data_IF_482132655584
#
_entry.id   IF_482132655584
#
_cell.length_a   1.000
_cell.length_b   1.000
_cell.length_c   1.000
_cell.angle_alpha   90.00
_cell.angle_beta   90.00
_cell.angle_gamma   90.00
#
_symmetry.space_group_name_H-M   'P 1'
#
loop_
_entity.id
_entity.type
_entity.pdbx_description
1 polymer ?
#
# COMPACT_ATOMS: atom_id res chain seq x y z
N UNK A 1 17.24 -1.52 -40.35
CA UNK A 1 16.06 -1.45 -39.27
C UNK A 1 16.40 -2.50 -38.17
N UNK A 2 16.95 -2.11 -37.26
CA UNK A 2 17.49 -2.96 -35.91
C UNK A 2 16.06 -2.81 -35.44
N UNK A 3 15.51 -3.73 -34.57
CA UNK A 3 14.24 -3.86 -34.04
C UNK A 3 15.24 -4.22 -33.17
N UNK A 4 15.04 -3.18 -32.03
CA UNK A 4 15.59 -2.44 -30.55
C UNK A 4 14.83 -3.87 -29.85
N UNK A 5 14.74 -4.59 -29.58
CA UNK A 5 14.38 -5.86 -28.44
C UNK A 5 13.87 -4.65 -27.21
N UNK A 6 13.74 -3.86 -26.69
CA UNK A 6 13.41 -3.40 -25.48
C UNK A 6 13.18 -4.42 -23.98
N UNK A 7 14.20 -5.28 -24.21
CA UNK A 7 14.10 -6.06 -23.05
C UNK A 7 13.52 -5.40 -21.82
N UNK A 8 12.75 -6.06 -21.51
CA UNK A 8 12.02 -5.44 -20.21
C UNK A 8 12.51 -5.99 -18.87
N UNK A 9 13.39 -5.31 -17.97
CA UNK A 9 14.32 -5.81 -17.35
C UNK A 9 13.13 -6.48 -16.39
N UNK A 10 12.99 -8.04 -16.18
CA UNK A 10 13.09 -8.55 -15.18
C UNK A 10 12.20 -8.41 -13.45
N UNK A 11 12.93 -7.48 -13.12
CA UNK A 11 12.76 -6.60 -12.05
C UNK A 11 11.76 -6.12 -11.94
N UNK A 12 11.34 -4.83 -12.61
CA UNK A 12 10.44 -4.24 -12.93
C UNK A 12 9.04 -4.90 -13.20
N UNK A 13 8.96 -5.95 -14.10
CA UNK A 13 7.84 -6.95 -13.92
C UNK A 13 7.69 -7.50 -12.82
N UNK A 14 8.70 -7.89 -11.83
CA UNK A 14 8.30 -8.86 -10.84
C UNK A 14 7.73 -7.43 -9.86
N UNK A 15 8.14 -6.33 -9.34
CA UNK A 15 7.38 -5.81 -8.57
C UNK A 15 6.23 -5.28 -8.71
N UNK A 16 5.99 -5.26 -10.03
CA UNK A 16 4.57 -5.40 -10.66
C UNK A 16 3.18 -5.89 -10.49
N UNK A 17 4.16 -7.55 -10.85
CA UNK A 17 2.89 -8.63 -9.96
C UNK A 17 3.23 -9.18 -8.83
N UNK A 18 4.17 -8.34 -7.76
CA UNK A 18 4.37 -8.42 -6.69
C UNK A 18 2.94 -7.43 -6.04
N UNK A 19 3.01 -6.48 -6.46
CA UNK A 19 2.11 -5.63 -6.21
C UNK A 19 0.87 -5.79 -6.41
N UNK A 20 0.32 -6.49 -7.87
CA UNK A 20 -0.72 -6.83 -8.24
C UNK A 20 -1.34 -7.84 -6.97
N UNK A 21 -0.51 -8.63 -6.80
CA UNK A 21 -0.65 -9.57 -5.53
C UNK A 21 -0.90 -9.54 -4.30
N UNK A 22 -0.37 -8.25 -3.69
CA UNK A 22 -0.62 -7.76 -2.39
C UNK A 22 -1.89 -6.80 -2.48
N UNK A 23 -2.70 -6.17 -3.45
CA UNK A 23 -3.29 -5.72 -4.02
C UNK A 23 -5.06 -6.47 -3.67
N UNK A 24 -4.67 -7.65 -4.50
CA UNK A 24 -5.58 -8.95 -4.94
C UNK A 24 -6.08 -9.37 -3.21
N UNK A 25 -4.94 -9.57 -2.52
CA UNK A 25 -5.54 -9.97 -0.95
C UNK A 25 -5.91 -9.04 -0.34
N UNK A 26 -5.43 -8.16 -0.18
CA UNK A 26 -6.47 -6.66 0.31
C UNK A 26 -7.67 -6.60 0.12
N UNK A 27 -8.15 -7.18 -1.39
CA UNK A 27 -9.82 -6.54 -1.81
C UNK A 27 -10.07 -8.53 -0.69
N UNK A 28 -9.54 -9.40 -0.74
CA UNK A 28 -9.99 -10.75 -0.31
C UNK A 28 -10.67 -10.48 0.94
N UNK A 29 -9.61 -10.04 2.21
CA UNK A 29 -9.32 -9.82 2.89
C UNK A 29 -10.74 -8.26 3.70
N UNK A 30 -10.88 -7.28 2.94
CA UNK A 30 -11.93 -6.69 2.63
C UNK A 30 -13.08 -6.85 2.49
N UNK A 31 -13.21 -7.72 1.49
CA UNK A 31 -14.43 -8.58 1.53
C UNK A 31 -15.30 -9.21 2.20
N UNK A 32 -14.37 -9.98 3.39
CA UNK A 32 -14.44 -10.76 4.70
C UNK A 32 -15.32 -9.67 5.85
N UNK A 33 -14.99 -8.12 5.49
CA UNK A 33 -15.70 -7.34 6.87
C UNK A 33 -17.30 -7.56 6.32
N UNK A 34 -17.75 -7.33 7.77
CA UNK A 34 -19.30 -7.27 7.74
C UNK A 34 -19.48 -5.94 7.93
N UNK A 35 -21.33 -5.64 7.68
CA UNK A 35 -21.33 -4.37 7.95
C UNK A 35 -21.35 -3.63 9.61
N UNK A 36 -21.70 -4.39 10.18
CA UNK A 36 -21.02 -3.64 11.96
C UNK A 36 -19.73 -3.66 12.27
N UNK A 37 -18.71 -3.78 11.40
CA UNK A 37 -17.43 -3.91 11.45
C UNK A 37 -17.14 -2.36 11.66
N UNK A 38 -17.85 -1.34 10.49
CA UNK A 38 -17.05 -0.03 9.55
C UNK A 38 -16.71 0.74 10.68
N UNK A 39 -16.89 0.42 12.29
CA UNK A 39 -16.46 1.53 12.86
C UNK A 39 -15.31 0.92 14.11
N UNK A 40 -15.08 -0.37 13.64
CA UNK A 40 -13.94 -1.44 14.31
C UNK A 40 -12.62 -0.69 14.17
N UNK A 41 -11.72 -0.44 15.53
CA UNK A 41 -10.40 -0.07 15.69
C UNK A 41 -9.77 -0.43 15.02
N UNK A 42 -8.44 0.08 14.32
CA UNK A 42 -7.34 -0.63 13.41
C UNK A 42 -6.10 0.17 14.28
N UNK A 43 -5.28 -0.64 13.70
CA UNK A 43 -3.46 -0.54 14.30
C UNK A 43 -3.17 0.71 14.20
N UNK A 44 -3.94 1.63 12.95
CA UNK A 44 -3.87 2.89 12.67
C UNK A 44 -4.32 3.85 13.71
N UNK A 45 -3.66 4.33 14.31
CA UNK A 45 -3.96 4.96 15.65
C UNK A 45 -5.08 6.16 15.46
N UNK A 46 -6.35 5.73 16.12
CA UNK A 46 -7.36 6.69 16.27
C UNK A 46 -8.34 6.27 14.87
N UNK A 47 -7.88 5.69 14.41
CA UNK A 47 -8.27 5.30 12.83
C UNK A 47 -9.63 3.99 12.88
N UNK A 48 -11.12 4.48 12.47
CA UNK A 48 -11.96 3.10 12.45
C UNK A 48 -11.85 2.50 10.41
N UNK A 49 -11.93 1.40 10.92
CA UNK A 49 -12.25 0.32 9.73
C UNK A 49 -12.92 1.43 8.48
N UNK A 50 -14.07 1.82 8.75
CA UNK A 50 -14.12 2.84 7.15
C UNK A 50 -13.13 4.03 7.17
N UNK A 51 -12.74 4.65 7.97
CA UNK A 51 -11.47 5.43 7.62
C UNK A 51 -10.16 5.20 6.95
N UNK A 52 -10.33 3.73 7.24
CA UNK A 52 -8.67 2.86 6.91
C UNK A 52 -9.10 2.93 5.65
N UNK A 53 -10.05 2.40 5.18
CA UNK A 53 -10.58 1.68 3.62
C UNK A 53 -11.10 3.40 2.74
N UNK A 54 -11.53 4.16 3.47
CA UNK A 54 -11.54 5.62 2.34
C UNK A 54 -10.03 5.92 2.01
N UNK A 55 -9.13 5.75 2.76
CA UNK A 55 -7.61 6.02 2.92
C UNK A 55 -6.68 5.10 2.00
N UNK A 56 -6.83 3.96 2.20
CA UNK A 56 -6.48 2.95 1.02
C UNK A 56 -7.31 3.05 -0.52
N UNK A 57 -8.51 3.20 -0.41
CA UNK A 57 -9.04 3.57 -1.57
C UNK A 57 -8.47 4.87 -2.33
N UNK A 58 -8.14 6.13 -1.97
CA UNK A 58 -8.06 7.37 -2.44
C UNK A 58 -6.40 6.89 -2.53
N UNK A 59 -5.45 6.39 -1.84
CA UNK A 59 -4.47 6.16 -2.35
C UNK A 59 -4.44 5.22 -3.44
N UNK A 60 -4.97 3.99 -3.70
CA UNK A 60 -5.60 3.77 -5.48
C UNK A 60 -6.01 4.72 -6.69
N UNK A 61 -6.48 5.42 -6.53
CA UNK A 61 -6.83 6.91 -6.87
C UNK A 61 -5.79 7.65 -7.59
N UNK A 62 -4.92 8.01 -6.49
CA UNK A 62 -3.93 8.74 -6.54
C UNK A 62 -2.94 8.10 -7.55
N UNK A 63 -2.27 7.08 -7.07
CA UNK A 63 -1.56 5.58 -7.79
C UNK A 63 -1.84 5.53 -8.93
N UNK A 64 -2.76 5.55 -9.62
CA UNK A 64 -3.69 5.34 -10.67
C UNK A 64 -3.94 6.38 -11.59
N UNK A 65 -3.71 7.39 -11.13
CA UNK A 65 -4.27 8.78 -11.50
C UNK A 65 -2.73 9.42 -12.23
N UNK A 66 -1.98 9.06 -10.75
CA UNK A 66 0.14 9.14 -11.05
C UNK A 66 0.69 8.45 -12.59
N UNK A 67 0.12 7.14 -12.43
CA UNK A 67 0.76 6.03 -13.52
C UNK A 67 0.19 6.61 -15.09
N UNK A 68 -0.85 7.64 -14.83
CA UNK A 68 -1.08 8.23 -16.39
C UNK A 68 -0.57 9.01 -17.10
N UNK A 69 0.56 9.03 -16.37
CA UNK A 69 1.58 10.20 -16.64
C UNK A 69 1.27 11.30 -17.15
N UNK A 70 0.58 11.93 -16.91
CA UNK A 70 -0.75 13.71 -17.06
C UNK A 70 0.03 14.59 -15.29
N UNK A 71 -0.42 15.41 -15.69
CA UNK A 71 -0.62 16.51 -14.52
C UNK A 71 -1.54 15.39 -13.29
N UNK A 72 -1.55 15.39 -12.41
CA UNK A 72 -2.27 14.93 -11.22
C UNK A 72 -3.31 15.91 -10.60
N UNK A 73 -4.26 15.54 -10.14
CA UNK A 73 -5.54 17.11 -9.22
C UNK A 73 -5.10 15.92 -8.19
N UNK A 74 -4.74 16.91 -6.92
CA UNK A 74 -4.03 16.50 -5.50
C UNK A 74 -5.37 16.10 -5.33
N UNK A 75 -6.58 16.74 -5.47
CA UNK A 75 -7.51 16.01 -4.64
C UNK A 75 -8.44 14.80 -4.70
N UNK A 76 -7.81 13.91 -6.05
CA UNK A 76 -7.71 12.49 -5.95
C UNK A 76 -7.29 11.66 -4.94
N UNK A 77 -6.16 12.48 -4.02
CA UNK A 77 -5.33 11.59 -3.06
C UNK A 77 -6.23 11.79 -1.51
N UNK A 78 -7.55 12.81 -1.73
CA UNK A 78 -8.01 13.05 -0.90
C UNK A 78 -9.48 12.15 -0.15
N UNK A 79 -8.80 11.82 0.97
CA UNK A 79 -10.06 10.38 1.94
C UNK A 79 -11.22 11.60 1.52
N UNK A 80 -12.27 10.59 1.28
CA UNK A 80 -13.68 10.97 1.08
C UNK A 80 -14.49 9.74 1.72
N UNK A 81 -15.77 10.36 2.44
CA UNK A 81 -16.64 9.69 3.27
C UNK A 81 -17.27 8.25 2.22
N UNK A 82 -16.99 6.75 2.07
CA UNK A 82 -17.38 5.85 1.35
C UNK A 82 -18.52 5.13 1.95
N UNK A 83 -20.15 5.58 1.53
CA UNK A 83 -21.47 5.17 1.38
C UNK A 83 -21.04 3.35 1.59
N UNK A 84 -20.47 2.86 0.60
CA UNK A 84 -20.41 1.42 0.38
C UNK A 84 -18.61 1.15 0.58
N UNK A 85 -18.36 0.60 1.43
CA UNK A 85 -16.94 0.68 1.94
C UNK A 85 -16.05 -0.07 1.22
N UNK A 86 -17.27 -1.37 0.65
CA UNK A 86 -16.43 -2.81 0.32
C UNK A 86 -17.20 -2.75 -1.30
N UNK A 87 -17.69 -1.92 -1.69
CA UNK A 87 -17.77 -1.60 -3.36
C UNK A 87 -16.45 -0.91 -3.66
N UNK A 88 -16.83 0.62 -2.89
CA UNK A 88 -16.14 1.52 -3.36
C UNK A 88 -14.42 1.14 -3.32
N UNK A 89 -14.11 0.42 -2.53
CA UNK A 89 -12.74 -0.03 -2.14
C UNK A 89 -12.47 -1.20 -3.23
N UNK A 90 -13.17 -2.07 -3.69
CA UNK A 90 -13.58 -2.84 -5.21
C UNK A 90 -13.31 -2.14 -6.18
N UNK A 91 -14.10 -0.84 -6.37
CA UNK A 91 -13.68 -0.48 -7.48
C UNK A 91 -12.52 0.45 -7.79
N UNK A 92 -11.93 0.78 -6.34
CA UNK A 92 -10.53 1.90 -6.60
C UNK A 92 -9.55 0.33 -6.69
N UNK A 93 -9.64 -0.98 -6.33
CA UNK A 93 -8.78 -2.10 -6.47
C UNK A 93 -8.70 -2.36 -8.05
N UNK A 94 -9.75 -2.38 -9.27
CA UNK A 94 -9.77 -2.52 -10.23
C UNK A 94 -9.31 -1.30 -11.37
N UNK A 95 -9.32 -0.23 -10.33
CA UNK A 95 -8.32 1.31 -11.41
C UNK A 95 -7.35 1.40 -11.06
N UNK A 96 -6.36 0.78 -10.33
CA UNK A 96 -5.40 0.57 -9.89
C UNK A 96 -4.28 -0.13 -10.86
N UNK A 97 -5.41 -1.72 -10.75
CA UNK A 97 -4.49 -2.80 -11.72
C UNK A 97 -4.47 -2.36 -13.00
N UNK A 98 -5.58 -2.10 -13.73
CA UNK A 98 -6.11 -1.32 -15.13
C UNK A 98 -5.08 -0.46 -14.86
N UNK A 99 -4.50 0.58 -14.29
CA UNK A 99 -3.61 1.29 -14.68
C UNK A 99 -1.85 1.14 -14.80
N UNK A 100 -1.51 0.11 -13.33
CA UNK A 100 -0.44 -0.39 -13.72
C UNK A 100 0.04 -1.55 -14.78
N UNK A 101 -0.88 -2.14 -15.07
CA UNK A 101 -1.14 -2.85 -16.00
C UNK A 101 -1.00 -2.37 -17.49
N UNK A 102 -1.19 -1.14 -17.79
CA UNK A 102 -1.24 -0.54 -18.95
C UNK A 102 -0.05 -0.51 -20.15
N UNK A 103 0.09 -0.32 -20.90
CA UNK A 103 1.32 -0.71 -21.58
C UNK A 103 2.27 0.17 -21.31
N UNK A 104 3.44 0.42 -21.45
CA UNK A 104 4.68 1.57 -21.43
C UNK A 104 4.58 2.28 -20.06
N UNK A 105 3.54 1.31 -19.00
CA UNK A 105 3.42 2.28 -17.87
C UNK A 105 5.22 1.77 -16.70
N UNK A 106 5.94 1.26 -16.89
CA UNK A 106 6.73 0.68 -16.34
C UNK A 106 8.14 1.80 -17.35
N UNK A 107 7.87 2.46 -18.12
CA UNK A 107 8.67 3.28 -18.39
C UNK A 107 8.66 4.77 -18.42
N UNK A 108 7.53 4.86 -17.42
CA UNK A 108 7.11 6.43 -16.94
C UNK A 108 8.06 6.76 -16.46
N UNK A 109 7.97 8.01 -15.98
CA UNK A 109 8.17 8.73 -14.02
C UNK A 109 6.83 9.08 -13.99
N UNK A 110 6.43 9.26 -12.52
CA UNK A 110 5.53 9.44 -11.70
C UNK A 110 5.44 10.75 -10.70
N UNK A 111 4.66 11.58 -10.54
CA UNK A 111 4.97 12.10 -9.21
C UNK A 111 3.85 11.64 -8.64
N UNK A 112 4.53 11.85 -7.33
CA UNK A 112 3.53 11.45 -6.36
C UNK A 112 3.47 12.89 -4.88
N UNK A 113 2.84 13.85 -4.53
CA UNK A 113 2.93 14.90 -4.08
C UNK A 113 2.51 14.40 -2.75
N UNK A 114 2.00 13.70 -2.26
CA UNK A 114 2.31 12.63 -0.88
C UNK A 114 3.24 12.58 -0.22
N UNK A 115 4.54 11.88 -1.45
CA UNK A 115 5.93 11.86 -1.11
C UNK A 115 6.74 12.86 -1.02
N UNK A 116 6.34 13.61 -2.30
CA UNK A 116 7.52 14.89 -2.36
C UNK A 116 6.46 15.51 -3.58
N UNK A 117 6.61 16.94 -3.35
CA UNK A 117 5.32 17.55 -3.93
C UNK A 117 6.40 18.04 -5.34
N UNK A 118 7.03 17.68 -5.81
CA UNK A 118 8.06 18.13 -7.39
C UNK A 118 8.70 17.16 -7.96
N UNK A 119 9.09 16.23 -7.03
CA UNK A 119 10.28 14.79 -7.16
C UNK A 119 9.41 13.95 -8.38
N UNK A 120 10.11 13.76 -9.32
CA UNK A 120 9.48 12.51 -10.14
C UNK A 120 10.44 10.77 -9.58
N UNK A 121 9.55 10.13 -9.69
CA UNK A 121 10.23 8.63 -9.52
C UNK A 121 9.69 8.01 -10.45
N UNK A 122 10.52 6.60 -10.75
CA UNK A 122 10.55 5.87 -11.65
C UNK A 122 9.25 5.10 -11.70
N UNK A 123 8.28 4.54 -12.55
CA UNK A 123 7.00 3.85 -11.73
C UNK A 123 7.06 2.55 -11.52
N UNK A 124 7.97 2.13 -11.37
CA UNK A 124 8.28 0.86 -10.80
C UNK A 124 8.84 0.60 -9.25
N UNK A 125 9.08 1.84 -9.29
CA UNK A 125 9.75 2.40 -7.65
C UNK A 125 8.57 3.07 -6.88
N UNK A 126 7.64 3.43 -7.99
CA UNK A 126 6.27 4.13 -7.04
C UNK A 126 5.70 3.03 -6.58
N UNK A 127 5.42 2.22 -7.72
CA UNK A 127 4.92 0.61 -7.50
C UNK A 127 5.42 -0.27 -6.52
N UNK A 128 6.22 -0.08 -6.41
CA UNK A 128 6.82 -0.58 -4.83
C UNK A 128 6.69 0.15 -3.61
N UNK A 129 6.23 1.67 -3.72
CA UNK A 129 6.01 2.16 -2.65
C UNK A 129 4.21 1.97 -2.31
N UNK A 130 4.06 1.79 -3.38
CA UNK A 130 2.30 1.02 -3.30
C UNK A 130 2.30 -0.29 -2.86
N UNK A 131 2.84 -1.42 -3.28
CA UNK A 131 3.40 -2.88 -2.82
C UNK A 131 3.59 -2.56 -0.81
N UNK A 132 4.65 -1.81 -0.54
CA UNK A 132 4.62 -1.41 0.79
C UNK A 132 3.16 -0.99 1.76
N UNK A 133 2.64 -0.04 1.11
CA UNK A 133 1.51 0.56 1.53
C UNK A 133 0.05 -0.55 1.83
N UNK A 134 0.50 -1.63 0.66
CA UNK A 134 -0.69 -2.69 0.89
C UNK A 134 -0.67 -4.05 1.46
N UNK A 135 0.81 -4.32 1.47
CA UNK A 135 0.70 -5.37 2.27
C UNK A 135 0.54 -4.61 4.06
N UNK A 136 1.01 -3.66 4.80
CA UNK A 136 1.03 -2.82 5.34
C UNK A 136 -0.72 -2.70 5.97
N UNK A 137 -0.99 -2.14 4.87
CA UNK A 137 -2.70 -1.80 5.41
C UNK A 137 -3.46 -2.89 4.94
N UNK A 138 -3.87 -3.92 4.31
CA UNK A 138 -3.90 -5.36 4.04
C UNK A 138 -4.07 -5.98 5.59
N UNK A 139 -2.91 -5.57 6.25
CA UNK A 139 -2.71 -6.61 7.43
C UNK A 139 -3.21 -5.62 8.50
N UNK A 140 -3.48 -4.20 8.24
CA UNK A 140 -4.27 -3.86 9.32
C UNK A 140 -5.48 -3.84 9.15
N UNK A 141 -6.09 -4.06 7.68
CA UNK A 141 -7.72 -4.40 7.59
C UNK A 141 -7.38 -5.69 8.40
N UNK A 142 -6.68 -7.21 8.27
CA UNK A 142 -7.13 -8.14 9.13
C UNK A 142 -7.22 -7.76 9.78
N UNK A 143 -6.20 -7.48 10.78
CA UNK A 143 -5.90 -7.39 12.64
C UNK A 143 -7.37 -7.14 12.84
N UNK A 144 -7.61 -5.83 12.14
CA UNK A 144 -9.15 -5.12 12.87
C UNK A 144 -10.49 -6.14 12.66
N UNK A 145 -10.07 -6.88 11.84
CA UNK A 145 -11.54 -8.24 11.76
C UNK A 145 -10.92 -9.35 12.65
N UNK A 146 -9.68 -9.56 12.78
CA UNK A 146 -9.52 -10.41 13.78
C UNK A 146 -9.18 -11.61 13.28
N UNK A 147 -8.61 -11.64 11.76
CA UNK A 147 -8.12 -12.35 11.34
C UNK A 147 -6.84 -12.71 10.57
N UNK A 148 -6.12 -13.42 10.45
CA UNK A 148 -4.78 -13.60 9.50
C UNK A 148 -4.19 -13.08 8.02
N UNK A 149 -3.93 -12.06 7.82
CA UNK A 149 -3.87 -11.49 6.79
C UNK A 149 -3.40 -12.67 5.49
N UNK A 150 -2.13 -13.16 5.47
CA UNK A 150 -1.92 -14.70 5.15
C UNK A 150 -1.39 -14.46 3.52
N UNK A 151 -0.35 -13.65 4.10
CA UNK A 151 0.74 -13.32 2.66
C UNK A 151 1.59 -14.07 2.27
N UNK A 152 1.68 -14.54 1.00
CA UNK A 152 2.80 -15.37 0.96
C UNK A 152 4.40 -14.97 1.42
N UNK A 153 4.99 -15.38 1.33
CA UNK A 153 6.42 -15.29 2.48
C UNK A 153 7.05 -14.05 1.18
N UNK A 154 7.02 -14.23 -0.10
CA UNK A 154 8.15 -13.80 -1.20
C UNK A 154 7.23 -12.03 -1.37
N UNK A 155 6.31 -11.88 -1.22
CA UNK A 155 5.53 -11.11 -0.91
C UNK A 155 5.78 -10.34 0.11
N UNK A 156 6.14 -10.69 1.64
CA UNK A 156 6.45 -9.94 2.57
C UNK A 156 7.93 -9.50 2.49
N UNK A 157 8.52 -10.23 2.19
CA UNK A 157 10.15 -10.22 1.92
C UNK A 157 10.62 -9.22 1.12
N UNK A 158 9.94 -8.97 -0.50
CA UNK A 158 9.73 -7.94 -1.12
C UNK A 158 9.10 -7.02 -0.51
N UNK A 159 8.24 -6.66 0.41
CA UNK A 159 7.76 -5.36 0.82
C UNK A 159 8.74 -4.80 1.94
N UNK A 160 9.58 -5.94 2.69
CA UNK A 160 10.20 -5.18 3.93
C UNK A 160 11.56 -5.19 2.97
N UNK A 161 12.40 -5.09 1.58
CA UNK A 161 13.14 -4.56 1.04
C UNK A 161 13.14 -3.60 0.47
N UNK A 162 11.82 -3.30 -0.28
CA UNK A 162 11.53 -2.04 -0.28
C UNK A 162 11.51 -0.61 0.69
N UNK A 163 10.76 -1.37 1.74
CA UNK A 163 10.78 -0.28 3.08
C UNK A 163 11.82 0.03 4.17
N UNK A 164 12.71 -1.27 3.71
CA UNK A 164 14.50 -0.96 4.20
C UNK A 164 15.17 0.16 3.39
N UNK A 165 14.59 0.44 1.94
CA UNK A 165 15.57 1.14 1.33
C UNK A 165 15.10 2.34 1.02
N UNK A 166 13.18 2.38 1.00
CA UNK A 166 12.57 3.77 0.77
C UNK A 166 12.37 4.79 2.10
N UNK A 167 11.70 3.83 3.14
CA UNK A 167 11.45 4.44 3.93
C UNK A 167 11.77 5.10 5.64
N UNK A 168 12.35 6.62 5.54
CA UNK A 168 13.15 6.79 6.23
C UNK A 168 13.11 6.26 8.01
N UNK A 169 14.40 6.56 8.66
CA UNK A 169 14.52 5.76 9.84
C UNK A 169 14.51 7.10 11.15
N UNK A 170 14.39 7.17 11.82
CA UNK A 170 14.95 8.69 12.70
C UNK A 170 13.64 9.43 13.18
N UNK A 171 14.00 10.91 13.69
CA UNK A 171 13.22 11.57 13.99
C UNK A 171 12.09 12.24 12.77
N UNK A 172 12.14 11.94 11.60
CA UNK A 172 10.76 12.19 10.68
C UNK A 172 10.08 11.55 10.90
N UNK A 173 9.81 10.15 11.44
CA UNK A 173 9.11 9.55 11.63
C UNK A 173 8.20 9.44 12.88
N UNK A 174 8.82 10.54 13.89
CA UNK A 174 7.93 10.99 15.37
C UNK A 174 7.25 12.32 15.18
N UNK A 175 7.06 13.00 13.16
CA UNK A 175 6.57 13.81 13.07
C UNK A 175 5.11 14.08 13.03
N UNK A 176 3.66 15.31 13.46
CA UNK A 176 2.62 14.47 12.78
C UNK A 176 2.65 14.46 11.45
N UNK A 177 1.74 13.75 11.04
CA UNK A 177 1.52 13.05 9.61
C UNK A 177 2.85 12.15 8.88
N UNK A 178 2.95 12.05 9.61
CA UNK A 178 4.66 10.99 9.02
C UNK A 178 3.88 9.60 8.38
N UNK A 179 4.00 9.06 7.58
CA UNK A 179 3.58 8.20 6.82
C UNK A 179 3.52 6.42 7.87
N UNK A 180 5.06 6.49 8.14
CA UNK A 180 4.93 5.22 9.14
C UNK A 180 5.60 5.64 10.41
N UNK A 181 5.66 5.02 11.38
CA UNK A 181 5.48 5.58 12.88
C UNK A 181 6.49 4.72 13.25
N UNK A 182 7.76 5.28 14.23
CA UNK A 182 8.80 4.66 14.83
C UNK A 182 8.85 3.65 14.99
N UNK A 183 9.62 2.49 14.63
CA UNK A 183 10.01 1.41 14.95
C UNK A 183 9.17 0.61 16.31
N UNK A 184 8.64 -0.56 16.22
CA UNK A 184 8.71 -0.80 17.62
C UNK A 184 9.49 -2.32 17.73
N UNK A 185 9.87 -2.15 19.10
CA UNK A 185 11.20 -3.62 19.48
C UNK A 185 10.27 -4.61 19.82
N UNK A 186 10.98 -5.60 18.97
CA UNK A 186 9.86 -7.11 19.45
C UNK A 186 10.83 -7.80 20.17
N UNK A 187 9.67 -8.52 21.06
CA UNK A 187 10.26 -9.31 22.48
C UNK A 187 10.41 -10.54 21.77
N UNK A 188 11.53 -11.10 21.49
CA UNK A 188 11.59 -12.49 20.72
C UNK A 188 11.40 -12.68 19.33
N UNK A 189 11.38 -14.26 18.93
CA UNK A 189 11.32 -14.59 17.94
C UNK A 189 10.57 -14.17 16.96
N UNK A 190 10.33 -13.54 15.83
CA UNK A 190 9.56 -12.92 15.01
C UNK A 190 9.53 -13.85 13.88
N UNK A 191 8.22 -13.53 12.62
CA UNK A 191 8.40 -14.21 11.40
C UNK A 191 8.63 -12.84 10.44
N UNK A 192 9.05 -13.02 9.41
CA UNK A 192 9.15 -11.87 8.40
C UNK A 192 8.43 -10.88 8.25
N UNK A 193 7.38 -11.56 8.60
CA UNK A 193 5.68 -10.36 8.64
C UNK A 193 5.58 -9.34 9.98
N UNK A 194 5.73 -10.07 11.43
CA UNK A 194 6.11 -9.58 12.28
C UNK A 194 7.08 -8.42 12.39
N UNK A 195 8.34 -8.80 11.42
CA UNK A 195 9.62 -7.92 11.56
C UNK A 195 9.38 -6.72 10.70
N UNK A 196 8.48 -6.75 9.27
CA UNK A 196 8.44 -5.75 8.35
C UNK A 196 7.64 -4.57 9.13
N UNK A 197 6.31 -5.22 9.24
CA UNK A 197 5.28 -4.41 10.91
C UNK A 197 5.82 -3.19 11.57
N UNK A 198 6.75 -4.25 12.54
CA UNK A 198 7.38 -3.85 13.58
C UNK A 198 8.03 -2.54 13.09
N UNK A 199 8.77 -2.62 12.04
CA UNK A 199 9.76 -1.40 11.32
C UNK A 199 9.23 -0.64 10.86
N UNK A 200 7.62 -0.85 10.87
CA UNK A 200 6.96 0.28 10.08
C UNK A 200 6.28 0.91 11.48
N UNK A 201 6.64 0.72 12.83
CA UNK A 201 5.45 0.97 13.78
C UNK A 201 4.34 0.78 14.02
N UNK A 202 4.38 -0.89 13.42
CA UNK A 202 2.95 -1.72 13.79
C UNK A 202 3.22 -2.45 14.75
N UNK A 203 2.55 -3.02 16.04
CA UNK A 203 2.42 -3.82 17.32
C UNK A 203 1.83 -4.95 16.17
N UNK A 204 3.09 -5.99 15.94
CA UNK A 204 2.46 -7.66 15.43
C UNK A 204 1.52 -8.44 16.03
N UNK A 205 1.26 -7.89 17.54
CA UNK A 205 0.28 -8.67 18.45
C UNK A 205 -0.88 -7.75 18.78
N UNK A 206 -1.29 -6.48 17.82
CA UNK A 206 -2.79 -5.85 18.04
C UNK A 206 -3.45 -6.70 17.87
N UNK A 207 -5.01 -6.16 18.83
CA UNK A 207 -5.88 -6.88 18.79
C UNK A 207 -6.90 -5.91 18.97
N UNK A 208 -8.07 -6.20 18.18
CA UNK A 208 -9.27 -5.05 18.81
C UNK A 208 -9.75 -5.29 19.58
N UNK A 209 -9.64 -4.23 21.21
CA UNK A 209 -10.55 -4.50 22.12
C UNK A 209 -12.02 -4.50 21.98
#
# INVERSE_FOLDING_TARGET
MTDTDASTDPSREKVRELDRRAVLRSAEIVALARDDQWDAPTPCGGWSLRRLLAHMAAQHLGFAAAAGGGPVDETVWQETPLDDPRRAYADSVDRVLDAFAADGVLDRTVVLPWIHPTMTFAAPRAIGFHLVDYVVHGWDVAASLGIPAAYDEDLVLAAAEVARKEVPTGPSRERPGASFRPAVELAGPASAEDRLLASLGRDPWWSPK
#
